data_IF_265563178209
#
_entry.id   IF_265563178209
#
_cell.length_a   1.000
_cell.length_b   1.000
_cell.length_c   1.000
_cell.angle_alpha   90.00
_cell.angle_beta   90.00
_cell.angle_gamma   90.00
#
_symmetry.space_group_name_H-M   'P 1'
#
loop_
_entity.id
_entity.type
_entity.pdbx_description
1 polymer ?
#
# COMPACT_ATOMS: atom_id res chain seq x y z
N UNK A 1 -13.04 -11.40 -12.98
CA UNK A 1 -11.33 -12.04 -11.82
C UNK A 1 -10.24 -11.32 -12.05
N UNK A 2 -10.26 -10.86 -13.06
CA UNK A 2 -9.23 -10.12 -13.29
C UNK A 2 -8.71 -8.59 -12.82
N UNK A 3 -10.40 -8.20 -12.38
CA UNK A 3 -10.55 -6.69 -11.89
C UNK A 3 -10.42 -6.77 -10.47
N UNK A 4 -10.64 -7.71 -9.71
CA UNK A 4 -10.39 -7.74 -8.17
C UNK A 4 -9.41 -7.70 -8.24
N UNK A 5 -8.25 -8.71 -8.74
CA UNK A 5 -6.78 -8.64 -8.51
C UNK A 5 -5.80 -7.36 -8.87
N UNK A 6 -6.60 -6.57 -10.28
CA UNK A 6 -5.88 -5.74 -9.61
C UNK A 6 -5.97 -4.74 -9.10
N UNK A 7 -6.89 -4.37 -8.95
CA UNK A 7 -7.32 -3.34 -7.18
C UNK A 7 -6.63 -4.09 -6.12
N UNK A 8 -6.76 -4.87 -5.97
CA UNK A 8 -5.95 -5.73 -4.75
C UNK A 8 -4.27 -5.25 -5.30
N UNK A 9 -3.86 -5.79 -5.95
CA UNK A 9 -2.19 -5.54 -5.96
C UNK A 9 -1.85 -4.36 -5.49
N UNK A 10 -2.27 -3.50 -6.47
CA UNK A 10 -1.54 -2.04 -5.71
C UNK A 10 -1.77 -1.66 -4.03
N UNK A 11 -3.01 -1.85 -3.55
CA UNK A 11 -2.80 -1.65 -2.25
C UNK A 11 -2.31 -2.52 -1.41
N UNK A 12 -2.16 -3.82 -2.02
CA UNK A 12 -1.06 -5.41 -1.43
C UNK A 12 0.15 -4.53 -1.29
N UNK A 13 1.14 -4.44 -2.53
CA UNK A 13 2.17 -4.05 -3.08
C UNK A 13 2.61 -2.97 -2.47
N UNK A 14 2.13 -1.49 -2.00
CA UNK A 14 2.35 -0.38 -1.52
C UNK A 14 2.02 -0.24 -0.26
N UNK A 15 1.03 -1.40 0.44
CA UNK A 15 1.26 -1.45 2.41
C UNK A 15 2.36 -2.20 2.62
N UNK A 16 2.43 -3.53 1.40
CA UNK A 16 3.42 -4.02 1.92
C UNK A 16 5.00 -3.66 2.23
N UNK A 17 5.47 -2.89 1.11
CA UNK A 17 6.59 -1.98 1.31
C UNK A 17 7.09 -0.69 1.95
N UNK A 18 5.26 -0.30 2.54
CA UNK A 18 5.52 0.47 3.46
C UNK A 18 5.47 -0.07 5.03
N UNK A 19 4.97 -1.18 5.18
CA UNK A 19 5.36 -2.17 6.25
C UNK A 19 6.80 -2.51 6.20
N UNK A 20 7.27 -3.00 5.48
CA UNK A 20 8.62 -3.54 5.33
C UNK A 20 9.71 -2.81 5.60
N UNK A 21 9.38 -0.94 5.38
CA UNK A 21 10.07 0.37 5.41
C UNK A 21 9.66 0.67 6.79
N UNK A 22 8.98 0.23 7.37
CA UNK A 22 8.81 -0.02 8.96
C UNK A 22 9.71 -0.59 9.70
N UNK A 23 9.26 -2.09 9.12
CA UNK A 23 10.17 -3.32 10.11
C UNK A 23 11.25 -3.08 9.87
N UNK A 24 12.16 -2.41 8.88
CA UNK A 24 13.82 -2.40 8.63
C UNK A 24 14.61 -1.02 9.17
N UNK A 25 13.54 -0.10 8.55
CA UNK A 25 14.13 1.40 9.04
C UNK A 25 13.20 2.27 10.26
N UNK A 26 12.15 1.57 10.46
CA UNK A 26 11.37 2.73 11.79
C UNK A 26 11.75 2.97 12.74
N UNK A 27 12.89 2.07 13.01
CA UNK A 27 13.36 2.47 14.69
C UNK A 27 13.82 3.98 14.51
N UNK A 28 15.12 4.56 13.35
CA UNK A 28 15.12 5.77 13.20
C UNK A 28 14.83 6.85 12.74
N UNK A 29 14.04 7.72 13.54
CA UNK A 29 13.32 8.50 12.48
C UNK A 29 13.74 9.83 11.32
N UNK A 30 15.43 9.89 11.48
CA UNK A 30 16.00 10.63 10.45
C UNK A 30 16.30 9.64 9.30
N UNK A 31 15.82 8.43 9.24
CA UNK A 31 16.30 7.13 7.97
C UNK A 31 15.19 7.67 6.45
N UNK A 32 15.97 8.10 6.24
CA UNK A 32 15.28 8.25 4.58
C UNK A 32 14.96 7.52 3.51
N UNK A 33 15.36 6.31 3.66
CA UNK A 33 15.18 4.66 3.08
C UNK A 33 14.02 4.20 2.74
N UNK A 34 13.70 4.18 1.95
CA UNK A 34 12.11 3.61 1.43
C UNK A 34 12.28 2.28 0.65
N UNK A 35 11.87 0.95 1.12
CA UNK A 35 11.61 -0.28 0.36
C UNK A 35 11.28 -0.57 -0.88
N UNK A 36 11.74 -0.87 -2.13
CA UNK A 36 11.04 -0.73 -3.14
C UNK A 36 10.77 -2.51 -3.80
N UNK A 37 9.71 -2.51 -4.97
CA UNK A 37 9.29 -3.66 -5.40
C UNK A 37 10.77 -4.80 -5.43
N UNK A 38 11.54 -4.74 -5.65
CA UNK A 38 12.63 -5.80 -6.33
C UNK A 38 13.06 -5.90 -4.67
N UNK A 39 12.76 -5.68 -3.06
CA UNK A 39 13.25 -5.79 -1.94
C UNK A 39 14.50 -5.18 -1.78
N UNK A 40 15.02 -4.11 -2.59
CA UNK A 40 15.94 -3.08 -2.73
C UNK A 40 15.36 -1.98 -2.06
N UNK A 41 15.78 -0.98 -1.59
CA UNK A 41 15.82 0.17 -1.01
C UNK A 41 16.69 1.27 -1.54
N UNK A 42 15.72 2.42 -1.28
CA UNK A 42 16.70 3.89 -1.95
C UNK A 42 16.46 4.65 -0.77
N UNK A 43 17.52 5.55 -1.01
CA UNK A 43 17.02 6.88 -0.24
C UNK A 43 16.43 7.84 -1.09
N UNK A 44 15.26 8.63 -0.06
CA UNK A 44 14.59 9.51 -0.70
C UNK A 44 15.58 11.01 -1.00
N UNK A 45 16.32 10.99 -0.56
CA UNK A 45 16.69 12.31 -0.85
C UNK A 45 18.12 12.29 -2.06
N UNK A 46 18.11 10.89 -2.55
CA UNK A 46 19.06 10.72 -3.65
C UNK A 46 17.92 9.61 -4.72
N UNK A 47 17.27 10.00 -4.48
CA UNK A 47 16.01 8.85 -5.30
C UNK A 47 16.12 8.94 -7.22
N UNK A 48 17.06 9.65 -7.82
CA UNK A 48 17.30 9.94 -8.87
C UNK A 48 18.23 9.03 -9.30
N UNK A 49 19.61 8.99 -8.35
CA UNK A 49 20.30 7.59 -8.45
C UNK A 49 19.79 5.99 -8.82
N UNK A 50 18.46 5.94 -8.45
CA UNK A 50 17.79 4.75 -8.40
C UNK A 50 17.60 4.57 -9.72
N UNK A 51 17.23 5.83 -10.98
CA UNK A 51 17.13 5.93 -12.25
C UNK A 51 18.50 5.96 -13.24
N UNK A 52 18.86 6.11 -12.89
CA UNK A 52 20.77 6.44 -13.82
C UNK A 52 20.86 5.25 -14.40
N UNK A 53 20.82 4.38 -13.71
CA UNK A 53 21.36 2.96 -14.74
C UNK A 53 20.11 2.33 -14.85
N UNK A 54 19.01 2.45 -15.00
CA UNK A 54 17.77 1.93 -15.38
C UNK A 54 17.36 1.76 -16.90
N UNK A 55 17.74 0.78 -18.09
CA UNK A 55 17.96 0.78 -18.69
C UNK A 55 16.36 0.89 -19.86
N UNK A 56 15.58 0.78 -18.62
CA UNK A 56 13.94 1.14 -18.74
C UNK A 56 13.66 3.03 -19.42
N UNK A 57 14.23 3.68 -18.31
CA UNK A 57 14.38 4.95 -18.35
C UNK A 57 14.62 5.75 -20.14
N UNK A 58 13.64 6.01 -20.63
CA UNK A 58 13.97 6.46 -22.04
C UNK A 58 14.55 8.31 -22.39
N UNK A 59 13.86 8.54 -20.85
CA UNK A 59 14.08 9.97 -20.51
C UNK A 59 15.28 10.90 -19.63
N UNK A 60 15.38 11.68 -19.19
CA UNK A 60 16.49 12.07 -18.09
C UNK A 60 15.66 11.46 -16.74
N UNK A 61 16.51 10.47 -16.01
CA UNK A 61 16.44 9.86 -14.52
C UNK A 61 15.96 10.74 -13.45
N UNK A 62 16.31 12.08 -13.75
CA UNK A 62 15.69 13.09 -12.80
C UNK A 62 14.66 13.46 -12.88
N UNK A 63 13.70 13.65 -14.21
CA UNK A 63 12.96 14.01 -14.19
C UNK A 63 11.55 12.92 -13.82
N UNK A 64 11.96 11.35 -13.74
CA UNK A 64 11.40 10.32 -13.37
C UNK A 64 11.37 10.58 -11.71
N UNK A 65 12.83 10.69 -11.20
CA UNK A 65 12.57 10.54 -9.72
C UNK A 65 11.68 12.13 -9.19
N UNK A 66 11.41 13.14 -9.86
CA UNK A 66 11.01 14.08 -9.40
C UNK A 66 8.98 13.76 -9.43
N UNK A 67 8.80 12.91 -10.84
CA UNK A 67 7.61 12.54 -10.52
C UNK A 67 7.01 11.52 -9.38
N UNK A 68 8.23 10.69 -9.04
CA UNK A 68 7.53 9.54 -8.02
C UNK A 68 8.08 10.22 -6.58
N UNK A 69 8.89 10.99 -6.08
CA UNK A 69 9.24 11.66 -5.37
C UNK A 69 8.32 11.81 -4.52
N UNK A 70 7.39 12.75 -4.84
CA UNK A 70 6.12 13.18 -4.04
C UNK A 70 5.59 12.17 -3.17
N UNK A 71 4.98 11.02 -3.76
CA UNK A 71 4.59 9.90 -3.80
C UNK A 71 4.99 8.96 -2.54
N UNK A 72 6.22 8.55 -2.91
CA UNK A 72 7.55 8.26 -1.98
C UNK A 72 7.69 8.63 -0.63
N UNK A 73 7.50 10.24 -0.52
CA UNK A 73 7.79 10.97 0.58
C UNK A 73 6.04 10.38 1.08
N UNK A 74 4.86 10.36 0.65
CA UNK A 74 3.96 10.59 1.48
C UNK A 74 3.79 9.21 2.20
N UNK A 75 4.26 7.99 1.26
CA UNK A 75 4.20 6.68 1.61
C UNK A 75 5.08 6.55 3.00
N UNK A 76 6.40 7.14 3.33
CA UNK A 76 7.09 7.31 4.51
C UNK A 76 6.48 8.35 5.38
N UNK A 77 6.54 9.73 5.52
CA UNK A 77 6.30 10.30 6.06
C UNK A 77 4.49 10.04 6.88
N UNK A 78 4.01 9.40 6.05
CA UNK A 78 2.36 9.28 6.04
C UNK A 78 2.16 7.87 6.51
N UNK A 79 2.07 7.01 5.57
CA UNK A 79 1.94 5.41 5.95
C UNK A 79 2.64 4.62 6.77
N UNK A 80 4.23 5.17 6.86
CA UNK A 80 5.25 4.45 7.45
C UNK A 80 5.25 4.78 9.19
N UNK A 81 4.78 6.47 9.20
CA UNK A 81 4.78 7.03 10.51
C UNK A 81 3.38 6.77 11.10
N UNK A 82 2.57 6.67 10.48
CA UNK A 82 1.52 5.76 11.00
C UNK A 82 1.26 4.36 11.58
N UNK A 83 1.71 3.65 10.43
CA UNK A 83 1.97 2.10 10.90
C UNK A 83 2.92 2.07 12.30
N UNK A 84 4.02 2.77 12.35
CA UNK A 84 5.25 2.96 13.66
C UNK A 84 4.10 3.47 14.90
N UNK A 85 3.27 4.69 14.88
CA UNK A 85 2.48 4.79 15.55
C UNK A 85 1.52 4.27 16.12
N UNK A 86 0.84 3.36 15.50
CA UNK A 86 -0.33 2.17 15.79
C UNK A 86 0.16 0.78 16.34
N UNK A 87 1.73 0.52 16.23
CA UNK A 87 2.43 -0.54 15.92
C UNK A 87 1.60 -1.55 14.95
N UNK A 88 1.53 -1.61 14.44
CA UNK A 88 1.27 -2.23 13.33
C UNK A 88 1.81 -4.00 13.01
N UNK A 89 0.51 -4.99 13.71
CA UNK A 89 1.26 -5.98 13.67
C UNK A 89 1.14 -7.03 12.34
N UNK A 90 1.48 -7.88 11.52
CA UNK A 90 1.10 -9.05 10.74
C UNK A 90 0.30 -9.55 10.78
N UNK A 91 -0.38 -9.73 12.18
CA UNK A 91 -1.55 -9.97 11.78
C UNK A 91 -3.19 -9.35 11.28
N UNK A 92 -2.75 -7.74 11.86
CA UNK A 92 -3.37 -6.80 11.34
C UNK A 92 -3.13 -6.27 10.00
N UNK A 93 -1.94 -6.50 9.53
CA UNK A 93 -1.73 -6.67 8.08
C UNK A 93 -2.45 -7.57 7.17
N UNK A 94 -2.58 -8.71 7.23
CA UNK A 94 -2.94 -9.78 6.72
C UNK A 94 -5.00 -9.32 6.77
N UNK A 95 -5.56 -8.90 8.17
CA UNK A 95 -6.81 -8.71 7.95
C UNK A 95 -6.89 -7.06 7.04
N UNK A 96 -6.27 -6.38 6.84
CA UNK A 96 -5.88 -5.37 5.82
C UNK A 96 -6.07 -5.87 4.75
N UNK A 97 -5.51 -6.76 3.94
CA UNK A 97 -4.95 -7.65 2.83
C UNK A 97 -6.72 -7.89 2.66
N UNK A 98 -7.24 -8.78 3.67
CA UNK A 98 -8.02 -9.32 3.26
C UNK A 98 -9.35 -8.65 2.89
N UNK A 99 -9.36 -7.17 3.55
CA UNK A 99 -10.59 -5.93 3.17
C UNK A 99 -10.02 -5.32 2.00
N UNK A 100 -8.76 -5.39 1.45
CA UNK A 100 -8.56 -5.27 0.17
C UNK A 100 -8.80 -6.35 -1.08
N UNK A 101 -8.76 -7.79 -0.69
CA UNK A 101 -9.49 -8.54 -1.34
C UNK A 101 -10.74 -8.75 -1.74
N UNK A 102 -11.22 -8.01 -0.76
CA UNK A 102 -12.69 -8.15 -0.70
C UNK A 102 -13.87 -7.17 -0.95
N UNK A 103 -13.51 -5.99 -1.84
CA UNK A 103 -14.46 -4.53 -2.10
C UNK A 103 -15.67 -4.92 -2.90
N UNK A 104 -16.07 -4.04 -2.54
CA UNK A 104 -17.70 -4.35 -2.99
C UNK A 104 -17.62 -3.18 -3.90
N UNK A 105 -16.92 -2.32 -4.39
CA UNK A 105 -17.11 -1.42 -5.60
C UNK A 105 -16.37 -1.70 -6.98
N UNK A 106 -16.65 -2.89 -7.00
CA UNK A 106 -15.55 -3.76 -8.24
C UNK A 106 -17.17 -3.68 -9.40
N UNK A 107 -17.06 -3.02 -10.53
CA UNK A 107 -17.79 -3.43 -11.65
C UNK A 107 -18.42 -4.50 -12.25
N UNK A 108 -19.76 -4.65 -12.54
CA UNK A 108 -20.05 -6.45 -13.15
C UNK A 108 -20.41 -7.36 -11.92
N UNK A 109 -20.17 -6.87 -10.75
CA UNK A 109 -20.15 -8.59 -9.76
C UNK A 109 -21.88 -8.64 -9.47
N UNK A 110 -22.17 -9.40 -9.43
CA UNK A 110 -23.86 -9.46 -8.91
C UNK A 110 -24.48 -9.39 -7.97
N UNK A 111 -25.44 -9.31 -7.35
CA UNK A 111 -25.47 -9.10 -6.33
C UNK A 111 -25.39 -10.47 -5.31
N UNK A 112 -25.33 -11.53 -5.52
CA UNK A 112 -25.11 -12.71 -5.08
C UNK A 112 -23.67 -12.73 -4.23
N UNK A 113 -22.45 -12.09 -5.33
CA UNK A 113 -20.99 -12.49 -4.63
C UNK A 113 -20.77 -11.21 -3.99
N UNK A 114 -21.47 -9.80 -4.22
CA UNK A 114 -21.42 -8.63 -3.47
C UNK A 114 -21.72 -9.15 -2.13
N UNK A 115 -23.04 -10.37 -1.73
CA UNK A 115 -23.45 -10.84 -0.37
C UNK A 115 -22.34 -11.48 0.26
N UNK A 116 -21.95 -11.99 -0.55
CA UNK A 116 -20.86 -13.16 -0.10
C UNK A 116 -19.40 -12.58 0.48
N UNK A 117 -19.12 -11.22 -0.74
CA UNK A 117 -18.04 -10.22 0.30
C UNK A 117 -18.11 -10.05 1.31
N UNK A 118 -19.40 -9.48 1.60
CA UNK A 118 -19.75 -8.41 2.60
C UNK A 118 -19.49 -9.79 4.13
N UNK A 119 -19.53 -10.52 3.86
CA UNK A 119 -19.90 -11.93 4.90
C UNK A 119 -18.37 -12.69 5.32
N UNK A 120 -17.73 -12.18 4.35
CA UNK A 120 -16.33 -12.64 4.39
C UNK A 120 -15.57 -11.16 5.09
N UNK A 121 -15.63 -10.27 4.83
CA UNK A 121 -15.31 -8.91 5.52
C UNK A 121 -15.77 -9.13 7.32
N UNK A 122 -17.29 -9.40 6.72
CA UNK A 122 -17.92 -9.45 8.63
C UNK A 122 -16.91 -10.38 9.69
N UNK A 123 -16.66 -11.53 8.76
CA UNK A 123 -15.79 -12.68 9.29
C UNK A 123 -14.06 -12.30 9.72
N UNK A 124 -13.37 -11.49 8.98
CA UNK A 124 -12.44 -11.04 8.97
C UNK A 124 -12.26 -10.12 9.84
N UNK A 125 -13.30 -8.97 9.99
CA UNK A 125 -13.53 -8.06 11.28
C UNK A 125 -13.83 -8.82 12.34
N UNK A 126 -14.07 -9.93 12.61
CA UNK A 126 -14.85 -10.65 13.95
C UNK A 126 -13.23 -11.36 14.28
N UNK A 127 -12.72 -12.05 13.49
CA UNK A 127 -11.32 -12.68 13.84
C UNK A 127 -10.65 -11.84 14.49
N UNK A 128 -10.48 -10.91 13.95
CA UNK A 128 -9.23 -9.87 14.51
C UNK A 128 -9.96 -9.33 15.94
N UNK A 129 -11.19 -9.45 15.70
CA UNK A 129 -11.52 -8.85 17.84
C UNK A 129 -11.39 -10.07 18.28
N UNK A 130 -11.67 -11.13 18.14
CA UNK A 130 -11.56 -12.06 18.66
C UNK A 130 -10.02 -12.61 18.98
N UNK A 131 -9.24 -12.33 18.20
CA UNK A 131 -7.80 -12.33 18.13
C UNK A 131 -7.53 -11.73 19.71
N UNK A 132 -8.05 -10.47 19.38
CA UNK A 132 -7.86 -8.83 20.49
C UNK A 132 -7.73 -9.46 21.77
N UNK A 133 -9.71 -9.98 21.87
CA UNK A 133 -9.98 -10.54 22.91
C UNK A 133 -8.97 -11.82 23.58
N UNK A 134 -8.79 -12.64 22.71
CA UNK A 134 -7.85 -14.23 23.73
C UNK A 134 -6.39 -13.56 23.94
N UNK A 135 -6.40 -11.99 23.67
CA UNK A 135 -4.75 -11.34 24.26
C UNK A 135 -5.39 -10.39 25.57
N UNK A 136 -6.50 -11.17 26.05
CA UNK A 136 -7.09 -9.79 27.12
C UNK A 136 -7.36 -8.37 27.11
N UNK A 137 -7.41 -8.22 25.91
CA UNK A 137 -7.79 -6.71 25.64
C UNK A 137 -9.01 -6.60 26.31
N UNK A 138 -9.71 -5.24 26.91
CA UNK A 138 -10.88 -4.88 27.01
C UNK A 138 -11.49 -4.10 26.29
N UNK A 139 -12.63 -4.18 25.80
CA UNK A 139 -13.92 -4.07 24.88
C UNK A 139 -13.04 -2.43 24.02
N UNK A 140 -13.05 -1.35 24.95
CA UNK A 140 -12.15 -0.29 24.38
C UNK A 140 -11.09 0.37 23.62
N UNK A 141 -10.35 -0.80 24.55
CA UNK A 141 -9.10 -1.33 23.95
C UNK A 141 -9.22 -1.66 22.39
N UNK A 142 -9.95 -2.46 22.18
CA UNK A 142 -10.34 -3.49 21.01
C UNK A 142 -10.78 -2.61 20.21
N UNK A 143 -11.71 -2.07 20.23
CA UNK A 143 -12.44 -0.90 19.21
C UNK A 143 -11.53 0.41 18.81
N UNK A 144 -10.36 0.36 19.86
CA UNK A 144 -9.55 1.52 19.51
C UNK A 144 -8.29 1.17 18.28
N UNK A 145 -7.84 -0.03 18.84
CA UNK A 145 -7.24 -0.60 17.71
C UNK A 145 -7.55 -0.79 16.53
N UNK A 146 -8.94 -1.17 16.73
CA UNK A 146 -9.52 -1.49 15.40
C UNK A 146 -9.71 -0.57 14.49
N UNK A 147 -10.62 0.68 15.15
CA UNK A 147 -10.62 1.70 14.03
C UNK A 147 -9.20 2.70 13.89
N UNK A 148 -8.04 2.48 14.64
CA UNK A 148 -6.85 3.07 14.34
C UNK A 148 -6.08 2.11 13.16
N UNK A 149 -6.36 0.96 13.15
CA UNK A 149 -6.39 -0.02 11.92
C UNK A 149 -7.01 0.62 10.83
N UNK A 150 -8.39 0.99 10.59
CA UNK A 150 -9.18 1.21 9.66
C UNK A 150 -9.01 2.71 8.77
N UNK A 151 -8.49 3.50 10.19
CA UNK A 151 -7.60 4.38 9.98
C UNK A 151 -6.48 4.90 8.56
N UNK A 152 -6.12 3.58 8.78
CA UNK A 152 -4.45 3.66 8.07
C UNK A 152 -5.64 2.96 6.45
N UNK A 153 -6.60 2.51 6.13
CA UNK A 153 -7.28 2.63 4.86
C UNK A 153 -7.28 3.59 3.55
N UNK A 154 -7.64 4.96 4.28
CA UNK A 154 -7.87 5.98 3.89
C UNK A 154 -6.33 6.91 3.34
N UNK A 155 -5.58 6.37 3.96
CA UNK A 155 -4.14 6.80 3.43
C UNK A 155 -3.00 5.95 2.34
N UNK A 156 -3.79 4.37 2.95
CA UNK A 156 -3.20 3.90 1.58
C UNK A 156 -3.79 3.82 0.06
N UNK A 157 -5.32 4.15 -0.02
CA UNK A 157 -5.58 4.71 -1.08
C UNK A 157 -5.14 5.96 -1.77
N UNK A 158 -5.02 7.00 -0.85
CA UNK A 158 -4.69 8.10 -1.32
C UNK A 158 -3.26 7.86 -2.08
N UNK A 159 -2.05 7.14 -1.31
CA UNK A 159 -0.94 6.99 -1.87
C UNK A 159 -1.54 6.32 -3.23
N UNK A 160 -2.21 5.31 -3.47
CA UNK A 160 -2.25 4.26 -4.59
C UNK A 160 -2.83 5.35 -5.61
N UNK A 161 -3.37 5.86 -5.40
CA UNK A 161 -4.28 6.86 -6.33
C UNK A 161 -3.19 7.99 -6.87
N UNK A 162 -2.37 8.41 -5.74
CA UNK A 162 -1.28 9.41 -6.28
C UNK A 162 0.24 8.54 -7.26
N UNK A 163 0.36 6.84 -7.09
CA UNK A 163 0.71 6.43 -7.69
C UNK A 163 0.50 6.23 -9.11
N UNK A 164 -0.84 5.73 -9.46
CA UNK A 164 -1.61 5.57 -10.87
C UNK A 164 -1.46 6.68 -11.61
N UNK A 165 -1.56 8.16 -11.16
CA UNK A 165 -1.76 9.32 -11.57
C UNK A 165 -0.08 9.80 -12.21
N UNK A 166 1.15 9.06 -11.19
CA UNK A 166 2.32 9.22 -12.03
C UNK A 166 2.65 7.94 -12.97
N UNK A 167 1.97 6.96 -12.33
CA UNK A 167 2.49 5.79 -13.83
C UNK A 167 1.39 6.44 -15.20
N UNK A 168 0.30 7.02 -15.22
CA UNK A 168 0.10 8.04 -16.38
C UNK A 168 0.48 8.76 -17.17
N UNK A 169 1.31 9.73 -16.14
CA UNK A 169 2.18 10.76 -16.73
C UNK A 169 3.45 9.87 -17.43
N UNK A 170 3.90 9.07 -16.72
CA UNK A 170 4.90 8.28 -17.07
C UNK A 170 4.85 7.76 -18.88
N UNK A 171 3.49 7.21 -18.59
CA UNK A 171 2.74 6.47 -19.70
C UNK A 171 2.34 7.54 -20.86
N UNK A 172 1.54 8.79 -20.70
CA UNK A 172 1.62 9.64 -21.16
C UNK A 172 2.37 10.20 -22.38
N UNK A 173 3.86 10.44 -21.51
CA UNK A 173 5.33 11.05 -22.01
C UNK A 173 6.42 10.12 -22.12
N UNK A 174 5.37 8.87 -22.33
CA UNK A 174 6.64 7.82 -23.17
C UNK A 174 8.29 7.70 -22.17
N UNK A 175 8.14 8.38 -20.81
CA UNK A 175 8.89 8.56 -19.78
C UNK A 175 10.37 7.15 -19.45
N UNK A 176 9.29 6.20 -19.22
CA UNK A 176 10.19 5.21 -18.68
C UNK A 176 9.47 3.75 -19.44
N UNK A 177 9.77 2.82 -20.19
CA UNK A 177 9.10 1.39 -20.23
C UNK A 177 8.66 0.87 -19.73
N UNK A 178 7.17 0.84 -19.04
CA UNK A 178 6.59 -0.26 -17.77
C UNK A 178 6.52 -1.45 -18.32
N UNK A 179 6.46 -2.35 -17.71
CA UNK A 179 6.64 -4.04 -17.65
C UNK A 179 4.96 -3.82 -17.72
N UNK A 180 4.42 -4.77 -18.76
CA UNK A 180 2.96 -5.37 -18.62
C UNK A 180 2.78 -5.72 -17.26
N UNK A 181 3.22 -6.10 -16.33
CA UNK A 181 2.68 -6.17 -14.93
C UNK A 181 2.39 -5.00 -14.65
N UNK A 182 3.09 -3.75 -14.70
CA UNK A 182 2.39 -2.19 -14.53
C UNK A 182 1.45 -2.06 -15.23
N UNK A 183 1.52 -2.37 -16.57
CA UNK A 183 0.41 -1.89 -17.34
C UNK A 183 -0.93 -2.83 -17.54
N UNK A 184 -1.02 -4.20 -16.90
CA UNK A 184 -2.65 -4.81 -16.29
C UNK A 184 -2.81 -3.75 -15.00
N UNK A 185 -2.12 -3.10 -14.52
CA UNK A 185 -3.01 -2.34 -13.61
C UNK A 185 -3.39 -0.79 -13.50
N UNK A 186 -3.98 -0.14 -14.85
CA UNK A 186 -4.51 0.92 -15.46
C UNK A 186 -5.74 0.66 -15.53
#
# INVERSE_FOLDING_TARGET
>A
MESLCSFFYERFTNTDRAYQTYKEFGSDPEDDRFIMQDGGYVRLGELETYFEHNEKVKKNPIDVAKIFKNTLIYCRNVMVEYMKRIEIKEIELCALFGMFLWQEDIPNVSNRVLSIMAKIRDKIVRELHEYYEAQGLAEVQITLKMSNLLLLIPKIEKSVRMLQENFKIVEIFNIIELEKCCQCIC
#
